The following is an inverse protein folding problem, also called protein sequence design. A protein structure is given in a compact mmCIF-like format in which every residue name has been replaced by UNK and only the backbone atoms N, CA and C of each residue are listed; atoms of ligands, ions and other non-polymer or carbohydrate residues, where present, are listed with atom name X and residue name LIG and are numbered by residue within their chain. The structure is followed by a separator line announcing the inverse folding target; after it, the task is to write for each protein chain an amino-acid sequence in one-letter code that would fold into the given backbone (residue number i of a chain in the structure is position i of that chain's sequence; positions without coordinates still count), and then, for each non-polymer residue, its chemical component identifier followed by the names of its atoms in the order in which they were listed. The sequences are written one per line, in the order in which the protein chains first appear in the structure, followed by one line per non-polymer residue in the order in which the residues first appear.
data_IF_080563193936
#
_entry.id   IF_080563193936
#
_cell.length_a   1.000
_cell.length_b   1.000
_cell.length_c   1.000
_cell.angle_alpha   90.00
_cell.angle_beta   90.00
_cell.angle_gamma   90.00
#
_symmetry.space_group_name_H-M   'P 1'
#
loop_
_entity.id
_entity.type
_entity.pdbx_description
1 polymer ?
#
# COMPACT_ATOMS: atom_id res chain seq x y z
N UNK A 1 7.95 -51.66 -33.57
CA UNK A 1 7.77 -50.42 -32.45
C UNK A 1 8.31 -51.29 -31.53
N UNK A 2 9.57 -49.94 -30.76
CA UNK A 2 10.86 -50.19 -29.64
C UNK A 2 9.76 -49.89 -28.55
N UNK A 3 9.31 -50.98 -27.54
CA UNK A 3 8.55 -50.37 -26.45
C UNK A 3 9.74 -50.14 -25.03
N UNK A 4 9.20 -48.72 -24.86
CA UNK A 4 9.91 -48.19 -23.73
C UNK A 4 9.49 -49.12 -22.31
N UNK A 5 11.17 -49.17 -21.71
CA UNK A 5 11.25 -49.80 -20.30
C UNK A 5 10.50 -49.41 -19.27
N UNK A 6 9.30 -50.32 -18.49
CA UNK A 6 8.93 -49.48 -17.52
C UNK A 6 9.76 -48.62 -16.59
N UNK A 7 10.93 -48.56 -16.41
CA UNK A 7 11.92 -47.55 -15.31
C UNK A 7 11.69 -46.21 -15.91
N UNK A 8 11.78 -46.23 -17.20
CA UNK A 8 11.80 -45.01 -17.86
C UNK A 8 10.23 -44.04 -17.54
N UNK A 9 9.26 -44.66 -17.96
CA UNK A 9 7.77 -43.92 -17.12
C UNK A 9 7.97 -43.80 -15.97
N UNK A 10 8.55 -44.35 -15.11
CA UNK A 10 8.23 -44.62 -13.22
C UNK A 10 9.35 -43.13 -13.39
N UNK A 11 10.86 -42.66 -13.51
CA UNK A 11 11.51 -41.78 -13.39
C UNK A 11 10.53 -40.82 -14.36
N UNK A 12 9.98 -40.66 -15.56
CA UNK A 12 9.38 -39.36 -15.96
C UNK A 12 7.83 -39.16 -14.71
N UNK A 13 7.31 -40.28 -14.09
CA UNK A 13 6.47 -40.07 -12.94
C UNK A 13 6.58 -39.18 -12.17
N UNK A 14 8.13 -39.40 -11.69
CA UNK A 14 8.87 -39.11 -10.73
C UNK A 14 9.35 -37.51 -10.69
N UNK A 15 9.88 -37.08 -11.93
CA UNK A 15 10.06 -36.08 -12.53
C UNK A 15 9.12 -34.95 -12.36
N UNK A 16 7.84 -35.59 -12.97
CA UNK A 16 6.47 -34.65 -13.31
C UNK A 16 5.81 -34.05 -11.86
N UNK A 17 5.83 -35.09 -11.09
CA UNK A 17 5.47 -35.08 -9.73
C UNK A 17 5.94 -34.17 -8.69
N UNK A 18 7.90 -33.88 -8.87
CA UNK A 18 8.40 -32.73 -8.36
C UNK A 18 8.57 -31.62 -8.76
N UNK A 19 7.97 -31.32 -10.15
CA UNK A 19 7.46 -30.18 -10.43
C UNK A 19 6.22 -29.58 -10.51
N UNK A 20 5.13 -30.61 -10.37
CA UNK A 20 4.04 -30.28 -9.84
C UNK A 20 3.72 -29.79 -8.24
N UNK A 21 4.96 -30.85 -7.47
CA UNK A 21 5.39 -30.32 -6.30
C UNK A 21 5.45 -29.05 -5.96
N UNK A 22 6.37 -28.58 -6.09
CA UNK A 22 7.23 -27.66 -6.42
C UNK A 22 6.63 -26.03 -7.26
N UNK A 23 5.39 -26.20 -8.20
CA UNK A 23 4.48 -25.14 -8.48
C UNK A 23 3.42 -25.43 -7.93
N UNK A 24 3.17 -26.42 -7.03
CA UNK A 24 1.93 -26.12 -6.13
C UNK A 24 2.30 -25.20 -5.22
N UNK A 25 3.39 -25.50 -4.38
CA UNK A 25 4.24 -24.95 -3.30
C UNK A 25 4.48 -23.24 -2.93
N UNK A 26 4.81 -23.15 -4.70
CA UNK A 26 4.76 -21.35 -4.95
C UNK A 26 3.66 -21.26 -5.21
N UNK A 27 2.45 -21.46 -6.11
CA UNK A 27 0.80 -21.04 -6.03
C UNK A 27 0.11 -20.96 -4.55
N UNK A 28 0.47 -21.74 -3.49
CA UNK A 28 0.60 -21.81 -1.87
C UNK A 28 0.68 -20.66 -1.84
N UNK A 29 1.88 -20.35 -1.40
CA UNK A 29 2.62 -18.91 -0.75
C UNK A 29 2.22 -17.82 -1.22
N UNK A 30 1.99 -17.70 -3.28
CA UNK A 30 1.51 -16.86 -3.72
C UNK A 30 0.18 -16.37 -2.88
N UNK A 31 -0.62 -17.45 -3.01
CA UNK A 31 -2.06 -17.50 -2.37
C UNK A 31 -2.60 -16.91 -1.49
N UNK A 32 -1.38 -16.99 -0.24
CA UNK A 32 -1.80 -16.80 0.78
C UNK A 32 -1.35 -16.11 1.42
N UNK A 33 0.31 -15.19 0.97
CA UNK A 33 0.79 -14.20 0.89
C UNK A 33 0.41 -12.44 0.60
N UNK A 34 -0.32 -13.16 -0.81
CA UNK A 34 -0.70 -11.33 -1.78
C UNK A 34 -1.95 -11.26 -1.07
N UNK A 35 -3.04 -11.59 -0.93
CA UNK A 35 -3.84 -10.91 0.27
C UNK A 35 -3.76 -10.58 1.49
N UNK A 36 -3.07 -10.73 2.09
CA UNK A 36 -2.37 -10.59 3.63
C UNK A 36 -1.77 -9.37 3.29
N UNK A 37 -0.51 -9.39 2.20
CA UNK A 37 -0.01 -8.26 2.30
C UNK A 37 -0.42 -6.82 1.17
N UNK A 38 -1.81 -6.67 0.89
CA UNK A 38 -2.88 -6.36 0.26
C UNK A 38 -3.35 -5.64 1.40
N UNK A 39 -4.11 -6.32 2.22
CA UNK A 39 -4.61 -5.62 3.54
C UNK A 39 -3.91 -5.17 4.33
N UNK A 40 -2.59 -5.46 4.53
CA UNK A 40 -1.96 -4.71 5.61
C UNK A 40 -1.46 -3.30 4.61
N UNK A 41 -1.07 -3.52 3.32
CA UNK A 41 -0.95 -1.96 2.45
C UNK A 41 -2.44 -1.28 2.48
N UNK A 42 -3.34 -1.83 2.35
CA UNK A 42 -4.75 -0.71 2.56
C UNK A 42 -5.16 -0.18 3.76
N UNK A 43 -4.74 -1.01 5.07
CA UNK A 43 -4.39 -0.48 6.19
C UNK A 43 -3.61 0.78 6.35
N UNK A 44 -2.34 0.58 5.89
CA UNK A 44 -1.00 1.19 6.37
C UNK A 44 -0.94 2.59 5.69
N UNK A 45 -1.24 2.68 4.50
CA UNK A 45 -0.78 3.95 3.71
C UNK A 45 -1.56 4.86 4.10
N UNK A 46 -3.43 4.59 4.17
CA UNK A 46 -4.33 5.98 4.62
C UNK A 46 -3.89 6.45 6.00
N UNK A 47 -3.66 5.37 6.65
CA UNK A 47 -3.84 5.75 8.28
C UNK A 47 -2.44 6.51 8.39
N UNK A 48 -0.93 5.88 8.20
CA UNK A 48 0.04 6.90 8.07
C UNK A 48 -0.11 8.19 7.38
N UNK A 49 -0.63 8.18 6.29
CA UNK A 49 -0.80 9.47 5.56
C UNK A 49 -1.76 10.60 5.89
N UNK A 50 -3.01 9.96 6.75
CA UNK A 50 -3.80 10.79 7.37
C UNK A 50 -3.35 11.13 8.89
N UNK A 51 -1.88 11.08 9.77
CA UNK A 51 -1.42 11.38 10.50
C UNK A 51 -1.11 12.96 10.60
N UNK A 52 -0.42 13.20 11.75
CA UNK A 52 0.07 14.73 11.75
C UNK A 52 1.26 14.36 11.12
N UNK A 53 2.41 13.85 10.85
CA UNK A 53 3.25 13.33 10.45
C UNK A 53 3.10 13.38 8.79
N UNK A 54 1.57 13.31 8.22
CA UNK A 54 1.09 13.29 6.89
C UNK A 54 1.68 12.06 6.12
N UNK A 55 3.18 11.41 6.12
CA UNK A 55 3.79 10.49 5.43
C UNK A 55 3.64 9.32 6.18
N UNK A 56 4.10 8.18 5.24
CA UNK A 56 4.65 7.13 5.37
C UNK A 56 5.96 6.99 5.67
N UNK A 57 6.34 5.79 7.19
CA UNK A 57 7.91 5.53 7.23
C UNK A 57 8.89 5.66 6.08
N UNK A 58 8.68 5.38 5.11
CA UNK A 58 9.54 5.97 4.17
C UNK A 58 9.54 6.74 3.16
N UNK A 59 8.20 7.76 3.04
CA UNK A 59 8.10 9.28 3.09
C UNK A 59 8.49 10.07 4.25
N UNK A 60 8.70 9.78 5.50
CA UNK A 60 9.58 10.43 6.41
C UNK A 60 10.99 10.22 6.32
N UNK A 61 11.35 9.22 5.88
CA UNK A 61 12.73 9.12 5.95
C UNK A 61 13.13 9.65 4.23
N UNK A 62 12.49 9.76 3.75
CA UNK A 62 12.44 11.28 2.11
C UNK A 62 12.42 12.32 2.74
N UNK A 63 11.38 12.60 4.10
CA UNK A 63 11.36 14.28 4.07
C UNK A 63 10.26 14.46 3.12
N UNK A 64 9.61 13.71 2.98
CA UNK A 64 8.32 14.39 1.93
C UNK A 64 7.12 14.14 3.03
N UNK A 65 6.30 14.49 2.91
CA UNK A 65 4.56 15.12 3.26
C UNK A 65 4.04 15.26 2.05
N UNK A 66 2.47 14.25 2.77
CA UNK A 66 1.06 14.47 1.53
C UNK A 66 0.37 15.44 1.89
N UNK A 67 -0.15 16.70 1.46
CA UNK A 67 -0.97 17.95 2.03
C UNK A 67 -1.83 17.72 1.14
N UNK A 68 -3.32 18.51 1.21
CA UNK A 68 -4.35 18.70 0.68
C UNK A 68 -3.48 19.89 -0.22
N UNK A 69 -4.11 20.85 -1.53
CA UNK A 69 -4.06 21.64 -2.07
C UNK A 69 -4.21 22.90 -1.30
N UNK A 70 -4.68 23.07 -0.32
CA UNK A 70 -4.86 23.99 0.58
C UNK A 70 -4.00 23.91 1.42
N UNK A 71 -3.16 23.50 1.65
CA UNK A 71 -1.87 22.88 2.96
C UNK A 71 -2.44 22.10 4.44
N UNK A 72 -4.03 21.87 4.31
CA UNK A 72 -4.34 21.04 5.29
C UNK A 72 -4.19 19.22 5.49
N UNK A 73 -3.98 19.20 6.64
CA UNK A 73 -3.94 17.64 6.87
C UNK A 73 -4.97 16.65 5.64
N UNK A 74 -4.75 15.78 5.68
CA UNK A 74 -5.48 14.41 5.16
C UNK A 74 -6.56 14.08 5.83
N UNK A 75 -7.85 13.99 5.51
CA UNK A 75 -8.61 13.27 6.69
C UNK A 75 -8.25 11.87 6.25
N UNK A 76 -8.72 11.15 6.69
CA UNK A 76 -8.60 9.51 6.67
C UNK A 76 -10.05 9.09 5.63
N UNK A 77 -10.80 9.80 5.17
CA UNK A 77 -11.87 10.02 3.97
C UNK A 77 -10.89 9.76 2.46
N UNK A 78 -10.04 11.36 2.72
CA UNK A 78 -9.36 11.51 1.82
C UNK A 78 -8.04 10.57 1.13
N UNK A 79 -7.80 10.51 2.08
CA UNK A 79 -6.67 9.19 2.36
C UNK A 79 -7.03 7.58 1.66
N UNK A 80 -7.81 7.49 2.16
CA UNK A 80 -8.45 6.14 1.49
C UNK A 80 -9.46 6.71 0.09
N UNK A 81 -9.69 7.80 -0.82
CA UNK A 81 -10.15 7.89 -1.57
C UNK A 81 -8.38 7.93 -2.63
N UNK A 82 -7.63 9.15 -1.96
CA UNK A 82 -6.13 9.09 -3.01
C UNK A 82 -5.83 7.42 -3.07
N UNK A 83 -5.85 6.36 -2.39
CA UNK A 83 -5.32 4.99 -1.80
C UNK A 83 -6.05 4.71 -2.72
N UNK A 84 -7.64 4.14 -2.94
CA UNK A 84 -7.94 3.88 -4.56
C UNK A 84 -7.78 4.83 -5.95
N UNK A 85 -7.66 5.68 -5.87
CA UNK A 85 -7.09 6.27 -6.93
C UNK A 85 -6.00 6.20 -7.78
N UNK A 86 -4.49 5.67 -6.41
CA UNK A 86 -3.76 5.33 -7.30
C UNK A 86 -3.70 3.86 -7.88
N UNK A 87 -4.38 2.79 -7.10
CA UNK A 87 -5.21 1.80 -7.57
C UNK A 87 -5.63 1.54 -9.13
N UNK A 88 -6.49 2.45 -9.19
CA UNK A 88 -6.86 2.97 -10.65
C UNK A 88 -5.97 3.36 -11.89
N UNK A 89 -4.72 4.56 -11.15
CA UNK A 89 -3.94 4.67 -11.77
C UNK A 89 -3.06 3.51 -12.27
N UNK A 90 -3.09 2.74 -11.53
CA UNK A 90 -1.94 1.25 -11.78
C UNK A 90 -2.28 0.44 -12.51
N UNK A 91 -3.75 0.15 -12.63
CA UNK A 91 -4.30 -0.35 -13.74
C UNK A 91 -4.34 0.19 -15.00
N UNK A 92 -4.13 1.69 -15.12
CA UNK A 92 -3.75 2.53 -15.91
C UNK A 92 -2.36 2.52 -16.79
N UNK A 93 -1.82 1.36 -16.47
CA UNK A 93 -0.56 0.71 -16.77
C UNK A 93 0.76 1.92 -16.22
N UNK A 94 -0.07 2.61 -15.07
CA UNK A 94 0.89 3.40 -14.91
C UNK A 94 1.05 5.10 -15.42
N UNK A 95 -0.23 5.04 -16.52
CA UNK A 95 -0.20 6.46 -17.03
C UNK A 95 -0.75 7.44 -16.01
N UNK A 96 -1.10 7.27 -14.87
CA UNK A 96 -1.62 8.60 -14.13
C UNK A 96 -0.30 8.86 -13.00
N UNK A 97 0.57 8.11 -13.33
CA UNK A 97 2.01 8.54 -12.61
C UNK A 97 2.77 9.25 -13.78
N UNK A 98 2.39 9.10 -14.95
CA UNK A 98 3.26 10.24 -16.08
C UNK A 98 2.63 11.64 -16.38
N UNK A 99 1.18 11.55 -15.61
CA UNK A 99 0.84 13.19 -15.14
C UNK A 99 1.47 14.16 -14.10
N UNK A 100 2.40 13.10 -13.48
CA UNK A 100 3.29 14.36 -12.51
C UNK A 100 4.51 14.72 -13.41
N UNK A 101 4.91 14.42 -14.52
CA UNK A 101 6.10 15.19 -15.54
C UNK A 101 5.46 16.51 -16.20
N UNK A 102 3.99 16.48 -16.38
CA UNK A 102 3.47 17.44 -17.03
C UNK A 102 2.39 18.63 -16.12
N UNK A 103 2.81 18.70 -14.84
CA UNK A 103 1.86 19.52 -13.70
C UNK A 103 2.86 20.21 -13.12
N UNK A 104 2.33 21.59 -13.01
CA UNK A 104 3.24 22.20 -12.39
C UNK A 104 3.75 21.89 -10.91
N UNK A 105 2.56 21.06 -10.11
CA UNK A 105 2.83 20.64 -8.78
C UNK A 105 3.17 19.19 -8.62
N UNK A 106 4.04 18.32 -9.95
CA UNK A 106 4.26 17.15 -9.64
C UNK A 106 3.34 16.46 -9.23
N UNK A 107 1.80 16.62 -9.32
CA UNK A 107 0.94 15.74 -9.29
C UNK A 107 0.71 14.88 -10.20
N UNK A 108 0.39 13.39 -9.51
CA UNK A 108 -0.60 12.43 -10.16
C UNK A 108 -2.01 12.40 -10.38
N UNK A 109 -2.29 11.46 -11.44
CA UNK A 109 -3.97 11.75 -11.72
C UNK A 109 -4.46 11.21 -10.58
N UNK A 110 -4.05 10.13 -9.73
CA UNK A 110 -4.57 10.32 -8.14
C UNK A 110 -4.61 11.42 -7.23
N UNK A 111 -3.51 12.64 -7.09
CA UNK A 111 -3.48 13.67 -6.49
C UNK A 111 -4.48 14.26 -7.09
N UNK A 112 -4.49 14.68 -8.37
CA UNK A 112 -5.09 15.80 -8.84
C UNK A 112 -6.63 15.24 -8.13
N UNK A 113 -7.14 14.02 -8.02
CA UNK A 113 -8.24 13.52 -7.66
C UNK A 113 -8.48 13.72 -6.30
N UNK A 114 -7.75 13.40 -5.90
CA UNK A 114 -7.58 13.32 -4.05
C UNK A 114 -7.81 14.11 -3.83
N UNK A 115 -7.65 15.70 -4.60
CA UNK A 115 -6.94 17.07 -4.32
C UNK A 115 -6.11 17.34 -3.22
N UNK A 116 -4.66 16.51 -3.69
CA UNK A 116 -3.33 16.76 -2.82
C UNK A 116 -2.54 16.83 -3.46
N UNK A 117 -1.14 16.84 -2.95
CA UNK A 117 0.09 17.36 -3.42
C UNK A 117 1.56 16.95 -2.67
N UNK A 118 2.52 16.22 -2.98
CA UNK A 118 3.52 15.56 -2.10
C UNK A 118 4.61 17.24 -1.71
N UNK A 119 5.05 17.57 -0.54
CA UNK A 119 5.38 18.59 -0.38
C UNK A 119 6.28 18.01 0.34
N UNK A 120 7.77 19.12 0.64
CA UNK A 120 8.73 18.83 1.88
C UNK A 120 8.18 18.64 2.64
N UNK A 121 8.87 18.13 3.64
CA UNK A 121 8.66 18.08 5.32
C UNK A 121 7.98 19.15 6.04
N UNK A 122 6.88 19.06 6.42
CA UNK A 122 5.68 20.07 6.97
C UNK A 122 5.49 19.66 8.66
N UNK A 123 6.07 18.61 9.10
CA UNK A 123 6.10 18.35 10.29
C UNK A 123 7.30 18.48 11.50
N UNK A 124 7.11 19.20 12.30
CA UNK A 124 8.77 19.14 13.32
C UNK A 124 9.08 17.39 14.30
N UNK A 125 9.61 17.33 14.14
CA UNK A 125 10.73 15.76 13.97
C UNK A 125 10.59 15.40 15.37
N UNK A 126 10.00 14.97 16.39
CA UNK A 126 10.17 14.65 17.75
C UNK A 126 10.33 13.11 17.98
N UNK A 127 10.67 12.85 16.61
CA UNK A 127 10.95 10.95 15.80
C UNK A 127 9.45 9.90 15.85
N UNK A 128 9.76 9.57 15.02
CA UNK A 128 8.59 8.39 14.30
C UNK A 128 8.11 7.88 15.09
N UNK A 129 8.53 7.16 16.45
CA UNK A 129 7.92 6.41 17.28
C UNK A 129 7.15 7.02 18.19
N UNK A 130 6.96 8.20 18.27
CA UNK A 130 6.20 9.43 19.26
C UNK A 130 5.18 9.48 18.54
N UNK A 131 5.04 10.30 17.03
CA UNK A 131 4.11 10.86 16.67
C UNK A 131 3.16 9.41 16.32
N UNK A 132 3.93 8.31 15.66
CA UNK A 132 3.04 6.83 15.73
C UNK A 132 2.00 6.90 17.27
N UNK A 133 2.97 7.05 18.07
CA UNK A 133 2.16 6.16 19.21
C UNK A 133 0.43 7.48 19.11
N UNK A 134 0.90 8.75 19.35
CA UNK A 134 0.09 10.00 19.36
C UNK A 134 -0.54 9.53 18.13
N UNK A 135 -0.25 8.96 17.13
CA UNK A 135 -1.92 9.06 16.04
C UNK A 135 -2.41 7.64 16.76
N UNK A 136 -1.55 6.31 17.36
CA UNK A 136 -2.92 5.62 17.88
C UNK A 136 -3.82 5.86 19.00
N UNK A 137 -2.89 6.80 19.78
CA UNK A 137 -3.79 7.14 20.95
C UNK A 137 -5.20 7.90 20.39
N UNK A 138 -4.65 8.95 19.44
CA UNK A 138 -5.71 9.65 18.83
C UNK A 138 -7.03 8.70 18.26
N UNK A 139 -6.70 7.82 17.33
CA UNK A 139 -7.76 6.88 16.82
C UNK A 139 -8.73 5.92 17.82
N UNK A 140 -7.74 5.42 19.03
CA UNK A 140 -8.63 5.28 19.99
C UNK A 140 -9.62 5.72 21.01
N UNK A 141 -8.70 7.04 20.93
CA UNK A 141 -9.28 7.98 21.83
C UNK A 141 -10.64 8.59 21.88
N UNK A 142 -10.95 8.46 20.28
CA UNK A 142 -12.01 9.34 19.83
C UNK A 142 -13.32 7.98 19.76
N UNK A 143 -12.99 7.23 20.29
CA UNK A 143 -13.81 5.83 20.58
C UNK A 143 -14.51 6.21 21.99
N UNK A 144 -13.58 6.36 22.66
CA UNK A 144 -14.64 6.96 24.33
C UNK A 144 -14.94 8.31 24.00
N UNK A 145 -15.04 9.10 23.42
CA UNK A 145 -15.89 10.61 23.54
C UNK A 145 -17.09 9.94 22.83
N UNK A 146 -17.56 9.27 22.03
CA UNK A 146 -18.95 9.08 21.36
C UNK A 146 -19.69 8.21 22.15
N UNK A 147 -19.56 7.68 23.05
CA UNK A 147 -20.04 6.63 24.02
C UNK A 147 -20.88 7.54 25.40
N UNK A 148 -20.27 8.53 25.75
CA UNK A 148 -20.79 9.19 27.06
C UNK A 148 -21.99 10.55 26.73
N UNK A 149 -22.76 10.07 25.66
CA UNK A 149 -23.88 11.10 25.18
C UNK A 149 -25.22 10.39 24.62
N UNK A 150 -25.85 9.58 25.52
CA UNK A 150 -26.81 9.22 25.75
C UNK A 150 -28.05 8.90 26.97
#
# INVERSE_FOLDING_TARGET
MDYTSFWRRGAAAIIDGIILSAISALCMRLVVLLPFAFILHFFYKPIFESSNVRATPGKYLAEISVVRSNGDKLSLKDAYIRYFASWVSGLMLGLGYLCALFTKKNQTLHDLFADTVVVNKVYESNGLWNEWVDQMKFMFARKTKNIDIN
#
